data_IF_408647673905
#
_entry.id   IF_408647673905
#
_cell.length_a   1.000
_cell.length_b   1.000
_cell.length_c   1.000
_cell.angle_alpha   90.00
_cell.angle_beta   90.00
_cell.angle_gamma   90.00
#
_symmetry.space_group_name_H-M   'P 1'
#
loop_
_entity.id
_entity.type
_entity.pdbx_description
1 polymer ?
#
# COMPACT_ATOMS: atom_id res chain seq x y z
N UNK A 1 -4.55 -22.66 -16.20
CA UNK A 1 -4.27 -21.44 -15.59
C UNK A 1 -3.86 -20.59 -15.71
N UNK A 2 -4.00 -19.30 -16.12
CA UNK A 2 -2.97 -18.14 -16.78
C UNK A 2 -2.71 -17.12 -15.31
N UNK A 3 -1.88 -16.59 -15.06
CA UNK A 3 -0.83 -15.38 -13.81
C UNK A 3 -0.59 -14.26 -14.91
N UNK A 4 -0.63 -13.43 -14.41
CA UNK A 4 -0.49 -11.60 -14.97
C UNK A 4 0.16 -11.30 -13.69
N UNK A 5 1.18 -10.61 -13.48
CA UNK A 5 1.65 -9.48 -12.69
C UNK A 5 2.17 -8.81 -12.63
N UNK A 6 2.24 -7.25 -12.52
CA UNK A 6 2.67 -5.94 -12.57
C UNK A 6 3.12 -5.86 -11.17
N UNK A 7 4.27 -4.78 -11.16
CA UNK A 7 4.88 -4.37 -12.37
C UNK A 7 5.69 -5.92 -12.96
N UNK A 8 6.52 -6.12 -14.03
CA UNK A 8 7.10 -7.14 -14.31
C UNK A 8 7.89 -7.48 -13.20
N UNK A 9 8.04 -9.05 -13.04
CA UNK A 9 9.17 -9.39 -11.68
C UNK A 9 9.30 -11.19 -12.44
N UNK A 10 10.46 -11.44 -12.22
CA UNK A 10 11.16 -12.59 -11.76
C UNK A 10 10.48 -13.48 -10.55
N UNK A 11 9.49 -14.63 -11.26
CA UNK A 11 8.73 -15.25 -9.78
C UNK A 11 9.21 -16.63 -10.18
N UNK A 12 10.19 -17.02 -9.39
CA UNK A 12 10.66 -18.51 -9.36
C UNK A 12 10.05 -19.65 -8.61
N UNK A 13 9.01 -18.90 -7.68
CA UNK A 13 7.79 -19.96 -6.33
C UNK A 13 6.32 -19.00 -7.05
N UNK A 14 5.54 -19.63 -7.45
CA UNK A 14 4.11 -18.86 -7.44
C UNK A 14 3.51 -18.78 -5.98
N UNK A 15 3.88 -19.99 -5.02
CA UNK A 15 2.74 -19.58 -4.11
C UNK A 15 3.81 -19.07 -2.53
N UNK A 16 5.00 -18.57 -2.73
CA UNK A 16 5.58 -17.96 -2.09
C UNK A 16 6.96 -17.12 -3.00
N UNK A 17 6.56 -15.92 -3.10
CA UNK A 17 7.08 -15.04 -3.94
C UNK A 17 7.93 -14.21 -3.15
N UNK A 18 8.70 -13.79 -3.10
CA UNK A 18 9.68 -12.57 -2.31
C UNK A 18 9.14 -11.00 -2.88
N UNK A 19 8.73 -10.58 -1.91
CA UNK A 19 8.78 -9.60 -2.05
C UNK A 19 9.08 -8.17 -0.93
N UNK A 20 10.37 -6.86 -1.83
CA UNK A 20 10.66 -6.29 -0.63
C UNK A 20 10.10 -4.95 -1.28
N UNK A 21 9.67 -4.05 -0.07
CA UNK A 21 8.68 -2.68 -0.41
C UNK A 21 9.82 -1.76 -0.67
N UNK A 22 10.00 -0.81 -1.58
CA UNK A 22 10.72 0.47 -1.66
C UNK A 22 10.45 1.25 -2.29
N UNK A 23 10.27 2.16 -1.04
CA UNK A 23 9.89 3.44 -0.67
C UNK A 23 9.87 4.49 -1.58
N UNK A 24 10.99 4.45 -1.77
CA UNK A 24 11.54 5.25 -3.67
C UNK A 24 11.13 5.12 -4.15
N UNK A 25 10.12 4.08 -5.00
CA UNK A 25 9.44 3.30 -6.03
C UNK A 25 7.83 3.05 -5.57
N UNK A 26 6.96 3.66 -5.55
CA UNK A 26 5.58 3.89 -5.48
C UNK A 26 5.19 3.36 -6.36
N UNK A 27 5.14 3.56 -7.87
CA UNK A 27 4.15 2.53 -8.93
C UNK A 27 4.44 1.62 -8.87
N UNK A 28 6.04 0.70 -8.40
CA UNK A 28 6.63 -0.35 -8.71
C UNK A 28 6.29 -1.04 -7.15
N UNK A 29 6.11 -0.62 -6.05
CA UNK A 29 5.83 -1.44 -5.19
C UNK A 29 4.17 -1.66 -4.79
N UNK A 30 3.58 -0.89 -6.20
CA UNK A 30 2.16 -1.71 -6.01
C UNK A 30 1.58 -2.83 -7.16
N UNK A 31 1.96 -4.01 -6.10
CA UNK A 31 1.94 -5.10 -7.04
C UNK A 31 0.84 -5.52 -7.18
N UNK A 32 0.76 -5.84 -8.38
CA UNK A 32 -1.05 -6.20 -9.04
C UNK A 32 -1.10 -7.54 -9.85
N UNK A 33 -1.74 -8.38 -9.30
CA UNK A 33 -2.07 -9.73 -9.13
C UNK A 33 -3.16 -9.86 -10.45
N UNK A 34 -3.08 -10.87 -11.59
CA UNK A 34 -4.40 -11.28 -12.05
C UNK A 34 -3.92 -12.79 -12.29
N UNK A 35 -5.51 -13.81 -11.80
CA UNK A 35 -5.26 -15.19 -11.69
C UNK A 35 -6.66 -15.31 -12.82
N UNK A 36 -6.30 -16.34 -13.71
CA UNK A 36 -7.22 -17.02 -14.66
C UNK A 36 -7.31 -18.41 -14.16
N UNK A 37 -7.79 -19.29 -12.97
CA UNK A 37 -7.84 -20.30 -12.91
C UNK A 37 -8.45 -21.20 -13.47
N UNK A 38 -9.61 -20.90 -14.65
CA UNK A 38 -10.39 -21.91 -15.65
C UNK A 38 -9.95 -22.23 -16.56
N UNK A 39 -8.91 -21.08 -16.81
CA UNK A 39 -7.85 -21.27 -17.97
C UNK A 39 -8.39 -21.13 -19.32
N UNK A 40 -7.86 -21.30 -20.41
CA UNK A 40 -9.05 -21.70 -21.53
C UNK A 40 -10.06 -22.93 -22.07
N UNK A 41 -10.86 -23.16 -22.26
CA UNK A 41 -11.36 -24.24 -23.28
C UNK A 41 -10.92 -24.23 -24.25
N UNK A 42 -9.46 -24.80 -24.51
CA UNK A 42 -9.10 -24.99 -25.85
C UNK A 42 -10.08 -25.25 -27.13
N UNK A 43 -10.27 -24.54 -27.81
CA UNK A 43 -10.91 -24.74 -28.93
C UNK A 43 -9.78 -24.59 -30.33
N UNK A 44 -9.79 -25.62 -31.18
CA UNK A 44 -8.63 -24.87 -31.94
C UNK A 44 -9.19 -24.46 -33.46
N UNK A 45 -10.57 -24.06 -33.64
CA UNK A 45 -10.92 -23.15 -34.65
C UNK A 45 -10.99 -22.20 -34.19
N UNK A 46 -10.59 -21.88 -32.66
CA UNK A 46 -11.31 -20.12 -32.33
C UNK A 46 -9.67 -19.36 -31.55
N UNK A 47 -9.01 -18.29 -32.07
CA UNK A 47 -8.74 -17.68 -30.88
C UNK A 47 -9.08 -17.44 -29.69
N UNK A 48 -8.72 -17.91 -28.15
CA UNK A 48 -9.41 -17.10 -27.39
C UNK A 48 -8.97 -16.46 -26.58
N UNK A 49 -9.14 -15.29 -26.43
CA UNK A 49 -8.41 -14.39 -25.53
C UNK A 49 -8.67 -15.05 -24.30
N UNK A 50 -7.41 -14.59 -23.44
CA UNK A 50 -7.15 -15.05 -21.90
C UNK A 50 -7.80 -13.87 -21.31
N UNK A 51 -9.07 -13.65 -20.40
CA UNK A 51 -9.19 -12.54 -19.72
C UNK A 51 -8.55 -12.42 -18.03
N UNK A 52 -7.68 -11.19 -18.13
CA UNK A 52 -7.16 -11.18 -16.88
C UNK A 52 -7.66 -9.47 -15.75
N UNK A 53 -7.98 -10.10 -14.91
CA UNK A 53 -8.26 -8.77 -14.11
C UNK A 53 -7.25 -8.60 -12.58
N UNK A 54 -6.58 -7.54 -13.12
CA UNK A 54 -5.38 -7.06 -12.14
C UNK A 54 -6.37 -6.86 -10.97
N UNK A 55 -5.60 -6.84 -9.49
CA UNK A 55 -6.23 -6.33 -8.30
C UNK A 55 -4.93 -5.97 -7.56
N UNK A 56 -4.77 -5.00 -6.69
CA UNK A 56 -3.99 -4.58 -5.82
C UNK A 56 -4.03 -5.61 -4.89
N UNK A 57 -2.46 -6.06 -4.77
CA UNK A 57 -2.47 -7.17 -3.96
C UNK A 57 -1.35 -6.80 -2.46
N UNK A 58 -1.04 -5.31 -2.67
CA UNK A 58 -0.94 -4.36 -1.42
C UNK A 58 -1.78 -3.48 -1.04
N UNK A 59 -1.86 -2.46 0.07
CA UNK A 59 -2.55 -1.62 0.88
C UNK A 59 -1.81 -0.20 0.40
N UNK A 60 -2.62 0.64 0.46
CA UNK A 60 -2.86 1.99 0.43
C UNK A 60 -2.87 2.90 1.58
N UNK A 61 -1.88 3.60 2.35
CA UNK A 61 -1.99 4.06 3.48
C UNK A 61 -1.90 5.72 2.84
N UNK A 62 -2.96 6.34 3.47
CA UNK A 62 -3.23 8.11 3.29
C UNK A 62 -3.34 8.73 4.63
N UNK A 63 -2.52 9.72 4.96
CA UNK A 63 -2.75 10.31 5.93
C UNK A 63 -3.13 11.70 5.23
N UNK A 64 -4.11 12.47 6.18
CA UNK A 64 -4.44 13.62 5.96
C UNK A 64 -4.13 14.68 7.06
N UNK A 65 -3.51 15.64 6.67
CA UNK A 65 -2.81 16.48 8.00
C UNK A 65 -4.50 17.97 7.91
N UNK A 66 -4.88 18.05 9.47
CA UNK A 66 -5.57 19.42 9.83
C UNK A 66 -4.52 20.33 10.73
N UNK A 67 -4.92 21.40 11.00
CA UNK A 67 -3.75 22.21 11.66
C UNK A 67 -4.70 23.00 12.77
N UNK A 68 -4.31 22.93 13.51
CA UNK A 68 -5.23 23.99 14.93
C UNK A 68 -4.27 25.45 14.55
N UNK A 69 -5.37 26.22 15.41
CA UNK A 69 -5.11 27.39 14.90
C UNK A 69 -3.81 28.35 15.34
N UNK A 70 -3.44 27.37 16.52
CA UNK A 70 -1.56 27.68 16.97
C UNK A 70 -1.10 27.90 15.96
N UNK A 71 -1.11 27.07 14.25
CA UNK A 71 -0.15 27.56 13.49
C UNK A 71 -0.61 28.25 12.18
N UNK A 72 -1.67 29.28 12.55
CA UNK A 72 -1.75 30.29 11.66
C UNK A 72 -2.64 30.05 10.42
N UNK A 73 -3.19 30.80 9.96
CA UNK A 73 -4.42 30.18 8.57
C UNK A 73 -3.49 29.52 8.13
N UNK A 74 -2.24 29.20 7.29
CA UNK A 74 -1.36 28.63 6.34
C UNK A 74 -1.32 27.13 6.88
N UNK A 75 -1.18 27.02 8.21
CA UNK A 75 -0.62 25.89 9.01
C UNK A 75 1.38 25.74 9.01
N UNK A 76 1.78 25.12 9.80
CA UNK A 76 3.29 24.86 9.50
C UNK A 76 3.70 24.27 7.85
N UNK A 77 4.80 24.61 7.79
CA UNK A 77 5.04 23.78 6.78
C UNK A 77 6.46 21.72 7.56
N UNK A 78 5.69 20.94 7.04
CA UNK A 78 5.76 20.16 7.26
C UNK A 78 7.22 19.44 6.66
N UNK A 79 8.03 18.93 7.55
CA UNK A 79 9.69 18.53 6.94
C UNK A 79 8.79 17.09 6.43
N UNK A 80 8.42 16.47 6.89
CA UNK A 80 7.88 14.87 6.49
C UNK A 80 6.64 14.48 7.60
N UNK A 81 6.47 12.88 6.78
CA UNK A 81 5.54 12.38 7.53
C UNK A 81 6.21 10.98 7.48
N UNK A 82 6.30 10.24 8.60
CA UNK A 82 6.65 8.72 8.39
C UNK A 82 5.72 7.83 9.05
N UNK A 83 5.66 6.55 8.70
CA UNK A 83 5.24 5.31 9.03
C UNK A 83 6.27 4.40 10.33
N UNK A 84 5.94 4.52 11.25
CA UNK A 84 6.84 3.80 12.42
C UNK A 84 6.51 1.61 12.14
N UNK A 85 7.88 1.70 12.36
CA UNK A 85 8.35 -0.24 12.23
C UNK A 85 7.45 -1.10 11.63
N UNK A 86 7.76 -0.27 10.30
CA UNK A 86 6.36 -1.43 9.02
C UNK A 86 7.24 -2.43 9.12
N UNK A 87 6.66 -3.66 8.72
CA UNK A 87 7.27 -4.49 7.76
C UNK A 87 7.64 -4.61 6.25
N UNK A 88 9.04 -4.36 5.89
CA UNK A 88 9.35 -3.56 4.21
C UNK A 88 9.74 -5.18 3.84
N UNK A 89 9.32 -6.16 4.39
CA UNK A 89 9.53 -7.56 3.07
C UNK A 89 8.11 -8.41 3.87
N UNK A 90 7.43 -9.14 2.27
CA UNK A 90 6.69 -9.98 2.54
C UNK A 90 6.64 -11.68 1.66
N UNK A 91 5.91 -12.31 1.85
CA UNK A 91 6.34 -13.67 0.70
C UNK A 91 4.66 -13.68 0.08
N UNK A 92 4.43 -13.20 -0.94
CA UNK A 92 3.36 -13.44 -2.15
C UNK A 92 2.79 -14.56 -2.67
N UNK A 93 1.99 -15.42 -2.25
CA UNK A 93 1.43 -16.36 -2.97
C UNK A 93 0.60 -15.12 -4.42
N UNK A 94 0.67 -16.00 -5.51
CA UNK A 94 0.46 -15.12 -6.58
C UNK A 94 -0.60 -16.17 -6.91
N UNK A 95 -1.18 -17.32 -6.93
CA UNK A 95 -2.22 -17.68 -6.64
C UNK A 95 -3.23 -17.71 -5.96
N UNK A 96 -3.18 -17.33 -5.23
CA UNK A 96 -4.82 -17.28 -3.91
C UNK A 96 -4.68 -15.84 -3.81
N UNK A 97 -3.17 -14.93 -4.27
CA UNK A 97 -3.34 -13.53 -3.88
C UNK A 97 -3.05 -13.17 -2.25
N UNK A 98 -3.02 -14.08 -1.54
CA UNK A 98 -2.34 -13.63 -0.12
C UNK A 98 -0.79 -13.21 0.04
N UNK A 99 -0.78 -11.94 0.57
CA UNK A 99 0.18 -11.58 0.85
C UNK A 99 0.51 -11.27 2.44
N UNK A 100 2.06 -12.13 3.28
CA UNK A 100 1.88 -12.49 4.28
C UNK A 100 3.33 -11.55 5.15
N UNK A 101 3.42 -10.81 5.47
CA UNK A 101 4.35 -9.69 6.07
C UNK A 101 5.20 -10.38 6.76
N UNK A 102 6.46 -9.72 6.50
CA UNK A 102 7.61 -10.72 7.65
C UNK A 102 7.70 -10.26 9.19
N UNK A 103 7.66 -11.29 9.50
CA UNK A 103 7.36 -11.07 11.59
C UNK A 103 9.18 -11.24 12.18
N UNK A 104 9.90 -10.87 11.14
CA UNK A 104 11.11 -10.86 11.74
C UNK A 104 11.81 -8.96 11.94
N UNK A 105 12.15 -8.94 12.77
CA UNK A 105 12.35 -7.45 13.35
C UNK A 105 12.89 -6.74 12.36
N UNK A 106 14.45 -7.33 11.97
CA UNK A 106 15.33 -6.45 11.16
C UNK A 106 14.57 -6.57 9.61
N UNK A 107 13.27 -6.72 9.27
CA UNK A 107 12.63 -6.63 8.26
C UNK A 107 11.59 -5.51 8.37
N UNK A 108 11.74 -5.03 9.48
CA UNK A 108 10.50 -4.09 10.29
C UNK A 108 11.63 -2.73 10.30
N UNK A 109 11.07 -1.41 9.73
CA UNK A 109 11.85 -0.11 9.71
C UNK A 109 11.01 1.11 9.67
N UNK A 110 11.29 2.05 9.86
CA UNK A 110 10.25 3.57 9.62
C UNK A 110 10.92 3.69 8.39
N UNK A 111 9.38 4.40 7.40
CA UNK A 111 9.78 4.77 6.15
C UNK A 111 9.18 6.26 5.84
N UNK A 112 9.61 7.46 5.55
CA UNK A 112 9.11 8.45 4.95
C UNK A 112 7.64 8.37 3.75
N UNK A 113 6.89 9.28 4.20
CA UNK A 113 5.61 8.80 3.07
C UNK A 113 6.17 10.11 1.80
N UNK A 114 5.64 9.84 0.96
CA UNK A 114 5.63 11.07 0.02
C UNK A 114 4.49 12.02 0.15
N UNK A 115 4.69 13.54 -0.14
CA UNK A 115 3.64 14.28 0.00
C UNK A 115 2.63 14.23 -1.07
N UNK A 116 1.44 14.37 -1.48
CA UNK A 116 0.50 14.10 -3.02
C UNK A 116 0.34 15.64 -2.56
N UNK A 117 -0.15 16.31 -1.50
CA UNK A 117 -0.55 17.52 -1.59
C UNK A 117 0.78 18.02 -0.16
N UNK A 118 1.79 19.08 -0.40
CA UNK A 118 2.38 19.73 0.45
C UNK A 118 1.81 20.16 2.03
N UNK A 119 2.31 19.79 3.22
CA UNK A 119 1.97 20.10 4.53
C UNK A 119 0.49 19.53 4.69
N UNK A 120 -0.55 18.62 3.81
CA UNK A 120 -1.75 18.50 3.57
C UNK A 120 -2.58 17.12 3.63
N UNK A 121 -1.45 16.67 2.28
CA UNK A 121 -1.59 14.87 1.97
C UNK A 121 -0.41 14.12 2.38
N UNK A 122 -0.16 13.09 2.70
CA UNK A 122 1.09 12.21 2.76
C UNK A 122 -0.30 10.68 2.09
N UNK A 123 0.87 9.74 1.19
CA UNK A 123 0.27 8.64 0.80
C UNK A 123 1.18 7.82 0.36
N UNK A 124 1.58 6.77 1.04
CA UNK A 124 2.20 5.36 0.61
C UNK A 124 1.61 4.33 0.14
N UNK A 125 2.15 3.33 -0.58
CA UNK A 125 1.52 1.57 -0.55
C UNK A 125 2.50 1.45 0.68
N UNK A 126 1.71 -0.03 0.58
CA UNK A 126 2.75 -0.52 2.28
C UNK A 126 1.81 -2.02 2.23
N UNK A 127 2.82 -2.64 2.92
CA UNK A 127 2.36 -4.21 3.20
C UNK A 127 1.25 -4.39 3.33
N UNK A 128 0.23 -5.24 3.50
CA UNK A 128 -0.72 -5.31 4.23
C UNK A 128 -0.45 -6.09 5.50
N UNK A 129 -0.69 -5.65 6.44
CA UNK A 129 -0.11 -5.73 8.05
C UNK A 129 -0.53 -4.92 9.33
N UNK A 130 -1.03 -5.43 10.50
CA UNK A 130 -1.46 -4.92 11.73
C UNK A 130 -0.31 -5.30 12.44
N UNK A 131 0.75 -4.55 12.40
CA UNK A 131 1.96 -4.18 13.34
C UNK A 131 2.28 -2.53 13.04
N UNK A 132 1.56 -1.78 12.59
CA UNK A 132 2.00 -0.22 12.65
C UNK A 132 1.30 0.25 13.60
N UNK A 133 1.70 1.20 14.33
CA UNK A 133 0.63 1.96 15.56
C UNK A 133 0.81 3.40 15.42
N UNK A 134 2.44 3.78 14.90
CA UNK A 134 2.64 5.41 15.25
C UNK A 134 2.76 5.72 13.29
N UNK A 135 2.24 7.14 13.64
CA UNK A 135 2.60 8.02 12.63
C UNK A 135 3.40 9.41 13.50
N UNK A 136 4.42 9.27 12.90
CA UNK A 136 5.39 10.70 13.00
C UNK A 136 5.23 11.81 12.16
N UNK A 137 5.10 13.10 12.50
CA UNK A 137 5.18 14.01 11.61
C UNK A 137 6.07 14.51 12.25
N UNK A 138 7.29 15.59 11.26
CA UNK A 138 8.38 16.34 11.79
C UNK A 138 7.98 17.44 11.07
N UNK A 139 7.81 18.62 12.57
CA UNK A 139 7.60 20.32 11.78
C UNK A 139 8.89 20.87 12.49
N UNK A 140 9.52 21.67 11.13
CA UNK A 140 10.95 22.31 12.25
C UNK A 140 11.98 21.61 13.16
N UNK A 141 12.02 20.34 12.57
CA UNK A 141 13.02 19.33 13.32
C UNK A 141 12.44 18.88 14.32
N UNK A 142 11.20 18.85 14.83
CA UNK A 142 10.64 18.69 15.90
C UNK A 142 9.71 17.25 15.45
N UNK A 143 9.62 16.32 15.87
CA UNK A 143 8.61 15.55 15.86
C UNK A 143 7.75 15.17 16.79
N UNK A 144 6.42 15.29 15.92
CA UNK A 144 5.01 14.77 16.44
C UNK A 144 4.49 14.13 16.08
N UNK A 145 4.21 12.63 17.23
CA UNK A 145 4.15 11.15 16.90
C UNK A 145 2.92 11.03 17.84
N UNK A 146 1.75 10.87 16.39
CA UNK A 146 0.38 10.19 16.80
C UNK A 146 0.87 8.67 16.61
N UNK A 147 0.05 8.25 18.47
CA UNK A 147 0.16 6.60 18.99
C UNK A 147 -1.13 6.51 18.85
N UNK A 148 -1.72 5.32 18.07
CA UNK A 148 -3.16 5.20 18.00
C UNK A 148 -3.60 4.23 18.96
N UNK A 149 -2.58 3.70 19.84
CA UNK A 149 -2.68 2.81 21.20
C UNK A 149 -3.04 1.46 21.13
N UNK A 150 -3.69 0.96 19.44
CA UNK A 150 -3.62 -0.09 19.40
C UNK A 150 -3.12 -0.25 17.46
N UNK A 151 -2.33 -1.26 17.25
CA UNK A 151 -2.02 -1.32 15.70
C UNK A 151 -3.24 -0.94 14.63
N UNK A 152 -2.76 -0.32 14.02
CA UNK A 152 -3.83 0.02 12.50
C UNK A 152 -3.89 -1.59 11.61
N UNK A 153 -4.72 -1.44 11.15
CA UNK A 153 -5.10 -2.91 10.02
C UNK A 153 -5.14 -2.17 8.91
N UNK A 154 -3.94 -3.26 7.84
CA UNK A 154 -3.97 -2.65 6.24
C UNK A 154 -4.00 -3.24 5.66
N UNK A 155 -5.41 -3.76 4.49
CA UNK A 155 -5.56 -5.21 4.40
C UNK A 155 -5.33 -4.93 2.87
N UNK A 156 -5.09 -5.89 2.54
CA UNK A 156 -4.81 -5.65 0.88
C UNK A 156 -6.33 -5.18 -0.04
N UNK A 157 -5.57 -4.55 -1.37
CA UNK A 157 -6.41 -4.09 -2.09
C UNK A 157 -7.43 -2.94 -1.31
N UNK A 158 -7.03 -2.77 -0.13
CA UNK A 158 -7.82 -1.36 0.00
C UNK A 158 -6.99 -0.05 0.52
N UNK A 159 -7.83 1.04 0.46
CA UNK A 159 -6.76 2.62 0.95
C UNK A 159 -7.02 2.72 2.52
N UNK A 160 -6.26 2.56 3.40
CA UNK A 160 -6.64 3.03 4.88
C UNK A 160 -6.37 5.00 4.71
N UNK A 161 -7.49 5.56 5.28
CA UNK A 161 -7.10 7.04 5.20
C UNK A 161 -7.31 7.33 6.84
N UNK A 162 -6.45 7.94 7.39
CA UNK A 162 -5.89 8.40 8.44
C UNK A 162 -6.08 9.85 8.63
N UNK A 163 -7.14 10.35 9.56
CA UNK A 163 -7.60 12.06 9.44
C UNK A 163 -6.60 12.51 10.75
N UNK A 164 -5.48 13.48 11.02
CA UNK A 164 -4.81 14.00 11.65
C UNK A 164 -5.07 15.32 12.24
N UNK A 165 -5.39 15.64 13.08
CA UNK A 165 -5.78 17.15 13.49
C UNK A 165 -4.33 17.62 14.54
N UNK A 166 -3.19 18.20 13.74
CA UNK A 166 -1.81 18.65 14.85
C UNK A 166 -1.95 19.72 15.18
N UNK A 167 -2.07 19.49 16.38
CA UNK A 167 -1.60 20.52 17.43
C UNK A 167 -0.23 20.49 17.54
N UNK A 168 0.07 22.13 18.59
CA UNK A 168 1.78 22.40 18.97
C UNK A 168 2.00 21.46 20.17
N UNK A 169 1.40 20.63 21.12
CA UNK A 169 1.60 19.96 22.10
C UNK A 169 1.16 18.22 21.78
N UNK A 170 -0.22 18.34 20.83
CA UNK A 170 -0.84 17.18 21.06
C UNK A 170 -1.53 16.89 19.52
N UNK A 171 -1.57 15.97 19.13
CA UNK A 171 -2.06 15.18 17.72
C UNK A 171 -3.63 14.64 18.17
N UNK A 172 -4.06 14.97 17.62
CA UNK A 172 -6.00 14.19 17.51
C UNK A 172 -6.36 13.65 16.14
N UNK A 173 -6.57 12.39 16.34
CA UNK A 173 -7.30 11.27 15.51
C UNK A 173 -8.62 11.70 15.04
N UNK A 174 -8.87 12.21 13.80
CA UNK A 174 -10.18 12.77 13.61
C UNK A 174 -11.41 11.37 13.11
N UNK A 175 -10.75 10.56 12.18
CA UNK A 175 -11.56 9.63 11.49
C UNK A 175 -10.15 8.40 11.06
N UNK A 176 -10.80 7.17 11.01
CA UNK A 176 -9.83 6.47 10.22
C UNK A 176 -11.06 5.47 9.33
N UNK A 177 -10.70 5.83 7.75
CA UNK A 177 -11.58 4.97 6.95
C UNK A 177 -11.03 4.10 5.85
N UNK A 178 -11.31 2.63 5.82
CA UNK A 178 -11.01 1.74 5.37
C UNK A 178 -12.06 2.16 4.16
N UNK A 179 -11.79 1.52 3.07
CA UNK A 179 -12.49 1.70 1.35
C UNK A 179 -11.21 0.55 0.47
N UNK A 180 -12.22 0.96 -0.62
CA UNK A 180 -11.84 -0.23 -1.82
C UNK A 180 -11.11 0.33 -2.31
N UNK A 181 -9.64 -0.11 -3.07
CA UNK A 181 -8.44 1.18 -3.97
C UNK A 181 -9.23 0.45 -5.28
N UNK A 182 -9.93 -0.11 -5.62
CA UNK A 182 -10.52 -0.83 -7.19
C UNK A 182 -10.06 -1.85 -7.36
N UNK A 183 -10.48 -1.97 -8.84
CA UNK A 183 -9.85 -2.91 -9.51
C UNK A 183 -9.69 -2.02 -10.51
N UNK A 184 -8.14 -2.37 -11.66
CA UNK A 184 -7.73 -1.25 -12.64
C UNK A 184 -8.71 -1.50 -13.94
N UNK A 185 -9.47 -1.37 -13.62
CA UNK A 185 -10.79 -1.43 -15.26
C UNK A 185 -11.20 -2.56 -15.63
N UNK A 186 -11.69 -3.18 -16.72
CA UNK A 186 -12.24 -3.53 -17.35
C UNK A 186 -11.43 -5.05 -17.39
N UNK A 187 -11.69 -6.13 -17.31
CA UNK A 187 -10.45 -7.18 -17.98
C UNK A 187 -9.66 -7.20 -19.19
N UNK A 188 -8.19 -6.71 -19.44
CA UNK A 188 -7.28 -6.61 -19.93
C UNK A 188 -7.60 -8.24 -21.06
N UNK A 189 -8.11 -8.46 -22.16
CA UNK A 189 -7.62 -9.63 -22.65
C UNK A 189 -5.82 -9.71 -23.89
N UNK A 190 -5.33 -10.89 -23.51
CA UNK A 190 -3.89 -10.62 -23.92
C UNK A 190 -4.18 -12.27 -24.55
N UNK A 191 -3.28 -12.05 -25.71
CA UNK A 191 -2.90 -13.40 -26.38
C UNK A 191 -1.98 -14.09 -25.43
N UNK A 192 -2.46 -15.31 -25.33
CA UNK A 192 -1.21 -16.36 -24.93
C UNK A 192 0.09 -16.64 -25.77
N UNK A 193 1.28 -16.25 -25.61
CA UNK A 193 2.31 -16.92 -26.73
C UNK A 193 2.73 -17.97 -26.68
N UNK A 194 3.18 -19.10 -27.18
CA UNK A 194 3.11 -20.22 -26.88
C UNK A 194 4.78 -20.58 -26.48
#
# INVERSE_FOLDING_TARGET
YFIGVYPISAISDLSAGEYTFDETKQVESDLLVAVNKDGLSYNVDEQQPVPLTFTHVMAKLVVNLTYKNQWGTEGPTVDKVAVGNAAKKATVNYLTKVVSPSAVAEDKADFDMPALTANKQYASIIIPQDGVQKITITIGGKDFIYDNGTPFKFESGKITTINLEVGRDVIKLGDVNISDWGSTGEPIKGEAYD
#
